data_IF_047644588399
#
_entry.id   IF_047644588399
#
_cell.length_a   1.000
_cell.length_b   1.000
_cell.length_c   1.000
_cell.angle_alpha   90.00
_cell.angle_beta   90.00
_cell.angle_gamma   90.00
#
_symmetry.space_group_name_H-M   'P 1'
#
loop_
_entity.id
_entity.type
_entity.pdbx_description
1 polymer ?
#
# COMPACT_ATOMS: atom_id res chain seq x y z
N UNK A 1 -52.50 62.13 -0.77
CA UNK A 1 -52.64 61.01 0.65
C UNK A 1 -53.40 61.85 1.02
N UNK A 2 -54.60 61.32 1.65
CA UNK A 2 -55.96 61.91 1.89
C UNK A 2 -56.04 60.74 3.86
N UNK A 3 -56.13 61.82 4.56
CA UNK A 3 -56.45 61.33 6.29
C UNK A 3 -57.80 61.43 6.76
N UNK A 4 -58.27 60.46 7.08
CA UNK A 4 -59.66 60.93 7.34
C UNK A 4 -59.96 60.23 8.55
N UNK A 5 -61.17 60.54 9.09
CA UNK A 5 -61.85 60.10 10.67
C UNK A 5 -63.55 59.65 10.38
N UNK A 6 -63.35 58.64 9.94
CA UNK A 6 -64.74 57.59 9.59
C UNK A 6 -65.46 57.08 10.57
N UNK A 7 -66.39 57.67 10.92
CA UNK A 7 -66.75 57.25 12.57
C UNK A 7 -67.45 55.05 12.48
N UNK A 8 -67.13 54.79 13.53
CA UNK A 8 -67.46 53.19 13.10
C UNK A 8 -66.92 52.65 12.39
N UNK A 9 -65.84 52.93 11.95
CA UNK A 9 -64.70 51.69 10.48
C UNK A 9 -64.11 50.82 11.24
N UNK A 10 -64.29 49.95 11.00
CA UNK A 10 -63.87 48.52 11.46
C UNK A 10 -62.20 48.50 10.92
N UNK A 11 -61.12 48.26 11.38
CA UNK A 11 -59.62 48.29 10.93
C UNK A 11 -59.87 47.14 10.35
N UNK A 12 -60.68 45.54 10.99
CA UNK A 12 -60.41 43.91 10.58
C UNK A 12 -61.36 43.55 9.62
N UNK A 13 -62.19 45.12 8.86
CA UNK A 13 -63.14 44.55 7.71
C UNK A 13 -62.16 44.61 6.50
N UNK A 14 -62.84 43.65 5.65
CA UNK A 14 -62.18 43.90 4.49
C UNK A 14 -62.57 44.83 3.88
N UNK A 15 -61.68 45.65 3.03
CA UNK A 15 -62.51 47.27 2.76
C UNK A 15 -63.28 46.66 1.08
N UNK A 16 -64.19 47.39 1.25
CA UNK A 16 -65.35 47.18 -0.50
C UNK A 16 -64.24 48.17 -1.67
N UNK A 17 -64.31 47.14 -2.42
CA UNK A 17 -63.71 47.24 -3.97
C UNK A 17 -64.41 49.08 -4.12
N UNK A 18 -65.78 49.28 -4.17
CA UNK A 18 -66.17 50.17 -4.53
C UNK A 18 -66.22 51.55 -3.51
N UNK A 19 -65.87 51.17 -2.22
CA UNK A 19 -65.40 52.40 -1.68
C UNK A 19 -65.25 53.51 -1.58
N UNK A 20 -65.61 54.79 -1.81
CA UNK A 20 -65.30 55.81 -2.23
C UNK A 20 -64.44 57.04 -1.71
N UNK A 21 -64.24 57.96 -2.00
CA UNK A 21 -63.98 59.00 -0.99
C UNK A 21 -64.67 59.39 0.47
N UNK A 22 -64.38 59.24 1.48
CA UNK A 22 -65.05 59.86 2.42
C UNK A 22 -65.82 61.72 2.26
N UNK A 23 -66.90 61.94 2.99
CA UNK A 23 -67.13 62.87 3.07
C UNK A 23 -66.54 64.11 3.17
N UNK A 24 -66.50 65.13 2.87
CA UNK A 24 -65.42 66.59 3.06
C UNK A 24 -65.54 66.77 5.07
N UNK A 25 -66.37 66.69 5.72
CA UNK A 25 -66.13 66.86 6.70
C UNK A 25 -65.60 66.09 7.70
N UNK A 26 -65.28 64.68 7.11
CA UNK A 26 -64.51 63.52 7.56
C UNK A 26 -63.23 63.63 7.19
N UNK A 27 -62.66 64.47 6.49
CA UNK A 27 -61.65 64.15 5.80
C UNK A 27 -60.71 65.37 7.22
N UNK A 28 -59.76 64.68 7.68
CA UNK A 28 -59.07 65.27 8.86
C UNK A 28 -57.45 65.95 8.08
N UNK A 29 -57.38 65.53 6.61
CA UNK A 29 -56.20 66.35 6.24
C UNK A 29 -55.71 65.71 5.05
N UNK A 30 -55.72 66.60 3.95
CA UNK A 30 -54.72 66.02 2.80
C UNK A 30 -53.31 66.54 2.56
N UNK A 31 -52.54 65.43 2.11
CA UNK A 31 -51.00 65.51 1.65
C UNK A 31 -50.86 65.37 0.43
N UNK A 32 -49.67 66.27 0.09
CA UNK A 32 -49.14 65.79 -1.15
C UNK A 32 -47.91 64.93 -1.07
N UNK A 33 -48.05 64.03 -1.86
CA UNK A 33 -46.71 62.62 -2.03
C UNK A 33 -45.28 63.62 -1.73
N UNK A 34 -45.01 62.89 -0.68
CA UNK A 34 -43.26 63.37 -0.39
C UNK A 34 -42.30 63.26 -1.43
N UNK A 35 -42.23 61.70 -1.37
CA UNK A 35 -42.19 60.54 -2.18
C UNK A 35 -42.12 59.62 -2.67
N UNK A 36 -41.95 58.92 -3.86
CA UNK A 36 -42.49 58.23 -5.07
C UNK A 36 -41.13 57.17 -5.13
N UNK A 37 -41.54 56.02 -5.60
CA UNK A 37 -40.46 54.87 -5.86
C UNK A 37 -41.44 53.74 -6.71
N UNK A 38 -40.51 53.13 -7.55
CA UNK A 38 -40.79 51.94 -7.90
C UNK A 38 -40.34 50.64 -6.95
N UNK A 39 -41.14 49.39 -6.73
CA UNK A 39 -40.20 49.03 -5.82
C UNK A 39 -39.92 47.69 -6.65
N UNK A 40 -41.15 47.46 -7.44
CA UNK A 40 -40.23 46.38 -8.86
C UNK A 40 -40.96 47.17 -10.27
N UNK A 41 -40.82 45.83 -11.19
CA UNK A 41 -41.60 46.63 -12.29
C UNK A 41 -43.04 46.57 -12.77
N UNK A 42 -43.51 46.35 -11.79
CA UNK A 42 -45.20 45.68 -11.07
C UNK A 42 -45.72 46.26 -9.77
N UNK A 43 -44.68 47.12 -9.24
CA UNK A 43 -45.48 47.63 -7.94
C UNK A 43 -44.69 49.10 -7.77
N UNK A 44 -45.56 49.96 -6.84
CA UNK A 44 -44.95 51.45 -6.52
C UNK A 44 -45.16 51.60 -5.07
N UNK A 45 -44.77 52.61 -5.01
CA UNK A 45 -44.78 53.30 -3.47
C UNK A 45 -45.01 54.46 -3.02
N UNK A 46 -46.11 54.76 -2.81
CA UNK A 46 -46.08 56.44 -2.49
C UNK A 46 -46.09 56.44 -0.99
N UNK A 47 -44.98 58.03 -0.83
CA UNK A 47 -45.02 58.28 0.92
C UNK A 47 -45.23 59.50 0.85
N UNK A 48 -46.30 59.46 2.12
CA UNK A 48 -46.13 61.28 2.70
C UNK A 48 -45.58 60.98 4.02
N UNK A 49 -44.54 62.09 4.28
CA UNK A 49 -43.77 62.24 5.67
C UNK A 49 -44.48 64.10 5.87
N UNK A 50 -44.92 63.69 6.88
CA UNK A 50 -45.75 64.80 7.86
C UNK A 50 -44.69 64.75 9.36
N UNK A 51 -43.85 66.37 8.95
CA UNK A 51 -43.38 66.84 10.59
C UNK A 51 -44.39 66.92 11.80
N UNK A 52 -43.68 67.72 12.29
CA UNK A 52 -43.88 67.62 14.03
C UNK A 52 -44.89 69.42 13.58
N UNK A 53 -45.08 70.08 12.66
CA UNK A 53 -45.70 71.43 12.15
C UNK A 53 -47.01 71.19 11.69
N UNK A 54 -47.74 69.94 11.61
CA UNK A 54 -48.99 69.30 11.07
C UNK A 54 -49.59 68.45 11.56
N UNK A 55 -50.51 68.97 12.29
CA UNK A 55 -51.79 68.13 13.07
C UNK A 55 -52.42 67.99 14.04
N UNK A 56 -52.83 68.02 15.01
CA UNK A 56 -53.91 67.99 16.08
C UNK A 56 -55.42 67.69 15.46
N UNK A 57 -55.44 66.41 14.98
CA UNK A 57 -56.23 65.77 14.30
C UNK A 57 -56.17 64.53 14.42
N UNK A 58 -57.42 63.56 14.54
CA UNK A 58 -57.53 61.80 14.59
C UNK A 58 -57.96 61.45 13.07
N UNK A 59 -57.33 60.36 12.79
CA UNK A 59 -57.94 59.75 11.60
C UNK A 59 -58.16 57.87 11.63
N UNK A 60 -58.52 57.55 10.81
CA UNK A 60 -58.78 55.83 11.23
C UNK A 60 -58.93 55.26 9.34
N UNK A 61 -58.71 56.13 8.24
CA UNK A 61 -58.76 55.65 7.08
C UNK A 61 -57.52 56.77 5.83
N UNK A 62 -56.91 55.91 5.43
CA UNK A 62 -56.02 56.44 4.65
C UNK A 62 -56.21 56.20 3.19
N UNK A 63 -56.10 57.12 2.14
CA UNK A 63 -56.51 57.15 0.56
C UNK A 63 -55.43 57.43 -0.38
N UNK A 64 -55.16 57.19 -1.13
CA UNK A 64 -54.55 57.57 -2.78
C UNK A 64 -55.35 57.72 -3.06
N UNK A 65 -55.31 59.46 -3.78
CA UNK A 65 -56.36 59.72 -4.89
C UNK A 65 -55.79 60.38 -5.94
N UNK A 66 -55.97 60.45 -6.96
CA UNK A 66 -55.30 60.99 -8.20
C UNK A 66 -55.98 62.05 -8.26
N UNK A 67 -55.07 63.80 -7.79
CA UNK A 67 -54.90 64.91 -7.71
C UNK A 67 -56.15 65.25 -8.93
N UNK A 68 -55.81 64.77 -10.11
CA UNK A 68 -56.35 65.20 -11.23
C UNK A 68 -58.03 64.97 -11.66
N UNK A 69 -58.01 64.00 -11.21
CA UNK A 69 -59.33 62.89 -11.71
C UNK A 69 -60.16 63.19 -10.61
N UNK A 70 -59.50 63.16 -9.34
CA UNK A 70 -59.97 62.65 -8.00
C UNK A 70 -60.20 61.08 -7.41
N UNK A 71 -60.25 60.22 -8.81
CA UNK A 71 -60.17 58.82 -8.33
C UNK A 71 -59.50 58.25 -7.41
N UNK A 72 -60.29 57.53 -6.39
CA UNK A 72 -59.48 56.84 -5.59
C UNK A 72 -59.16 55.41 -5.97
N UNK A 73 -57.44 55.39 -5.60
CA UNK A 73 -56.92 54.47 -6.45
C UNK A 73 -56.53 53.41 -4.95
N UNK A 74 -56.43 53.91 -3.98
CA UNK A 74 -55.80 53.08 -2.67
C UNK A 74 -56.78 53.86 -1.73
N UNK A 75 -57.19 52.23 -0.70
CA UNK A 75 -57.73 52.60 0.72
C UNK A 75 -57.22 52.07 1.58
N UNK A 76 -56.47 52.13 2.91
CA UNK A 76 -56.14 51.56 3.87
C UNK A 76 -57.74 51.87 5.01
N UNK A 77 -57.99 50.78 6.08
CA UNK A 77 -58.22 50.96 7.02
C UNK A 77 -57.48 50.64 8.46
N UNK A 78 -57.74 51.13 9.34
CA UNK A 78 -56.15 51.45 10.55
C UNK A 78 -57.34 51.49 12.00
N UNK A 79 -56.54 50.94 12.60
CA UNK A 79 -57.07 51.85 14.28
C UNK A 79 -57.12 53.18 14.33
N UNK A 80 -58.05 53.84 14.96
CA UNK A 80 -57.78 55.45 15.26
C UNK A 80 -56.41 55.49 15.33
N UNK A 81 -55.78 56.96 14.72
CA UNK A 81 -54.63 57.41 15.52
C UNK A 81 -54.56 58.45 15.40
N UNK A 82 -54.00 59.42 16.37
CA UNK A 82 -53.25 60.86 16.53
C UNK A 82 -52.55 61.33 16.33
N UNK A 83 -52.29 62.31 15.31
CA UNK A 83 -51.73 63.25 14.68
C UNK A 83 -51.32 64.42 15.82
N UNK A 84 -50.09 64.87 16.41
CA UNK A 84 -50.58 66.02 17.57
C UNK A 84 -49.06 66.95 16.44
N UNK A 85 -49.54 68.06 16.79
CA UNK A 85 -48.81 69.49 16.21
C UNK A 85 -48.02 70.04 17.30
N UNK A 86 -46.78 70.23 17.22
CA UNK A 86 -45.66 70.92 17.99
C UNK A 86 -46.88 72.67 18.32
N UNK A 87 -46.89 72.36 19.47
CA UNK A 87 -47.87 74.12 19.53
C UNK A 87 -48.04 74.34 21.15
N UNK A 88 -47.63 75.45 22.09
CA UNK A 88 -48.09 75.37 23.08
C UNK A 88 -47.08 74.87 24.01
N UNK A 89 -46.46 74.55 24.07
CA UNK A 89 -45.46 73.75 24.62
C UNK A 89 -45.65 72.19 24.81
N UNK A 90 -47.13 71.51 23.83
CA UNK A 90 -46.63 70.58 23.70
C UNK A 90 -45.86 69.82 22.60
N UNK A 91 -45.18 68.77 22.39
CA UNK A 91 -43.85 68.61 22.28
C UNK A 91 -45.34 67.09 21.05
N UNK A 92 -45.05 67.51 19.64
CA UNK A 92 -45.83 66.81 18.34
C UNK A 92 -45.11 65.72 17.57
N UNK A 93 -45.85 64.75 17.38
CA UNK A 93 -45.28 63.78 16.41
C UNK A 93 -44.83 63.68 14.84
N UNK A 94 -43.53 62.98 14.21
CA UNK A 94 -43.86 62.99 12.86
C UNK A 94 -44.55 61.41 12.29
N UNK A 95 -45.24 61.83 11.40
CA UNK A 95 -46.11 60.91 10.40
C UNK A 95 -44.94 60.41 9.43
N UNK A 96 -44.99 59.21 9.21
CA UNK A 96 -44.72 58.75 7.64
C UNK A 96 -45.43 57.59 7.30
N UNK A 97 -46.33 57.50 6.40
CA UNK A 97 -47.48 56.47 5.54
C UNK A 97 -46.63 55.98 4.47
N UNK A 98 -46.67 54.47 4.27
CA UNK A 98 -46.06 54.25 2.81
C UNK A 98 -47.37 53.43 2.30
N UNK A 99 -47.65 53.86 1.51
CA UNK A 99 -48.93 53.07 0.54
C UNK A 99 -48.17 52.79 -0.67
N UNK A 100 -48.57 50.90 -0.74
CA UNK A 100 -47.66 50.29 -2.22
C UNK A 100 -48.62 49.71 -2.52
N UNK A 101 -48.88 49.79 -4.40
CA UNK A 101 -49.68 49.18 -5.00
C UNK A 101 -48.88 48.71 -5.93
N UNK A 102 -49.91 46.91 -6.30
CA UNK A 102 -49.23 46.26 -7.03
C UNK A 102 -50.40 45.97 -8.27
N UNK A 103 -49.71 46.50 -9.59
CA UNK A 103 -50.41 46.22 -11.04
C UNK A 103 -49.45 46.04 -12.06
N UNK A 104 -49.73 44.76 -13.15
CA UNK A 104 -49.12 44.50 -13.73
C UNK A 104 -48.44 45.66 -14.72
N UNK A 105 -47.09 46.06 -14.82
CA UNK A 105 -46.54 47.61 -15.18
C UNK A 105 -46.99 48.65 -14.95
N UNK A 106 -46.49 48.63 -13.06
CA UNK A 106 -47.03 49.93 -12.61
C UNK A 106 -45.99 50.95 -12.88
N UNK A 107 -44.86 50.57 -12.56
CA UNK A 107 -43.49 51.39 -12.55
C UNK A 107 -43.62 52.28 -14.57
N UNK A 108 -43.93 51.53 -15.47
CA UNK A 108 -44.22 52.08 -16.81
C UNK A 108 -45.19 52.78 -16.52
N UNK A 109 -46.47 52.59 -15.90
CA UNK A 109 -47.96 53.44 -16.49
C UNK A 109 -47.60 54.47 -15.60
N UNK A 110 -47.05 54.47 -14.48
CA UNK A 110 -47.01 55.68 -13.15
C UNK A 110 -45.81 56.22 -14.08
N UNK A 111 -44.89 56.16 -14.78
CA UNK A 111 -43.45 56.61 -14.68
C UNK A 111 -42.95 57.15 -13.99
N UNK A 112 -42.55 56.02 -12.75
CA UNK A 112 -41.65 56.16 -11.29
C UNK A 112 -40.66 55.17 -11.70
N UNK A 113 -39.49 55.63 -12.03
CA UNK A 113 -38.19 54.89 -11.96
C UNK A 113 -36.57 54.82 -10.79
N UNK A 114 -37.33 55.42 -9.91
CA UNK A 114 -36.49 55.52 -8.64
C UNK A 114 -36.81 54.82 -7.86
N UNK A 115 -35.94 54.43 -7.58
CA UNK A 115 -35.48 53.11 -6.38
C UNK A 115 -35.76 53.65 -4.91
N UNK A 116 -36.74 52.21 -4.42
CA UNK A 116 -37.09 52.99 -3.06
C UNK A 116 -35.84 53.15 -2.19
N UNK A 117 -36.22 54.27 -1.07
CA UNK A 117 -35.35 54.35 0.30
C UNK A 117 -35.77 53.15 1.05
N UNK A 118 -34.69 52.96 1.88
CA UNK A 118 -35.18 51.94 3.11
C UNK A 118 -35.91 52.35 4.03
N UNK A 119 -36.40 53.18 4.27
CA UNK A 119 -37.84 53.58 5.51
C UNK A 119 -39.13 52.88 3.93
N UNK A 120 -39.17 52.64 3.04
CA UNK A 120 -40.45 52.74 2.05
C UNK A 120 -40.50 51.31 1.99
N UNK A 121 -39.68 50.68 2.55
CA UNK A 121 -39.65 48.78 2.21
C UNK A 121 -39.85 48.30 3.53
N UNK A 122 -41.00 46.92 4.30
CA UNK A 122 -39.98 46.20 4.76
C UNK A 122 -39.41 45.59 4.01
N UNK A 123 -38.07 45.18 4.79
CA UNK A 123 -37.44 44.22 4.31
C UNK A 123 -37.61 43.07 5.41
N UNK A 124 -38.21 42.61 6.46
CA UNK A 124 -38.57 41.94 7.10
C UNK A 124 -38.51 40.16 6.85
N UNK A 125 -39.76 40.44 5.65
CA UNK A 125 -40.02 39.28 4.66
C UNK A 125 -38.96 38.71 3.51
N UNK A 126 -38.51 39.51 3.45
CA UNK A 126 -37.45 39.33 2.33
C UNK A 126 -36.31 38.52 2.90
N UNK A 127 -36.10 39.62 4.32
CA UNK A 127 -34.88 38.27 5.00
C UNK A 127 -35.42 37.26 5.49
N UNK A 128 -36.57 37.16 5.88
CA UNK A 128 -36.96 36.48 6.98
C UNK A 128 -37.14 34.97 5.38
N UNK A 129 -37.14 35.43 4.54
CA UNK A 129 -37.37 34.18 3.24
C UNK A 129 -35.57 33.78 2.68
N UNK A 130 -34.73 34.37 3.26
CA UNK A 130 -33.46 34.28 3.00
C UNK A 130 -33.22 33.16 4.14
N UNK A 131 -33.45 33.80 5.26
CA UNK A 131 -32.83 32.59 6.21
C UNK A 131 -33.96 31.50 6.18
N UNK A 132 -34.80 31.59 5.99
CA UNK A 132 -35.77 29.94 5.52
C UNK A 132 -35.20 29.21 3.98
N UNK A 133 -34.93 30.16 3.00
CA UNK A 133 -33.98 29.58 2.07
C UNK A 133 -32.63 28.68 2.75
N UNK A 134 -31.82 29.07 3.25
CA UNK A 134 -30.90 28.84 3.60
C UNK A 134 -31.17 27.43 4.57
N UNK A 135 -32.08 27.38 5.11
CA UNK A 135 -32.38 26.19 6.33
C UNK A 135 -32.87 25.35 5.33
N UNK A 136 -33.66 25.84 4.44
CA UNK A 136 -34.50 24.63 3.20
C UNK A 136 -33.38 23.68 2.64
N UNK A 137 -32.22 24.30 2.52
CA UNK A 137 -30.67 24.40 1.22
C UNK A 137 -29.96 23.41 2.12
N UNK A 138 -29.87 23.33 3.40
CA UNK A 138 -29.50 22.26 4.66
C UNK A 138 -30.39 21.48 4.79
N UNK A 139 -31.66 21.80 4.52
CA UNK A 139 -32.08 20.25 5.01
C UNK A 139 -32.37 19.23 3.42
N UNK A 140 -32.16 19.69 2.87
CA UNK A 140 -31.90 19.10 1.28
C UNK A 140 -30.64 18.65 0.86
N UNK A 141 -29.24 19.35 1.96
CA UNK A 141 -28.31 18.35 1.86
C UNK A 141 -28.08 17.46 2.97
N UNK A 142 -28.46 17.74 4.03
CA UNK A 142 -28.55 17.02 5.52
C UNK A 142 -29.29 16.15 5.92
N UNK A 143 -30.63 16.45 5.49
CA UNK A 143 -31.80 15.66 5.87
C UNK A 143 -32.68 16.15 6.85
N UNK A 144 -33.60 15.64 7.37
CA UNK A 144 -34.43 16.27 8.40
C UNK A 144 -33.39 16.27 9.70
N UNK A 145 -32.67 15.66 9.84
CA UNK A 145 -32.09 15.69 11.03
C UNK A 145 -30.19 15.07 10.53
N UNK A 146 -28.74 15.18 11.17
CA UNK A 146 -27.69 14.51 10.91
C UNK A 146 -26.58 15.09 11.54
N UNK A 147 -26.37 14.09 12.32
CA UNK A 147 -25.07 14.54 12.86
C UNK A 147 -23.33 14.04 12.79
N UNK A 148 -22.49 14.76 12.67
CA UNK A 148 -21.26 14.50 12.15
C UNK A 148 -20.16 13.60 13.64
N UNK A 149 -20.12 12.29 12.91
CA UNK A 149 -19.39 10.96 13.65
C UNK A 149 -19.85 11.15 14.72
N UNK A 150 -19.20 10.83 15.71
CA UNK A 150 -19.24 10.70 17.14
C UNK A 150 -19.99 11.84 17.70
N UNK A 151 -20.46 13.23 17.46
CA UNK A 151 -21.24 14.28 17.73
C UNK A 151 -22.51 13.94 17.97
N UNK A 152 -22.81 14.11 19.47
CA UNK A 152 -24.34 14.23 20.20
C UNK A 152 -24.35 12.45 20.45
N UNK A 153 -23.45 11.57 20.43
CA UNK A 153 -23.58 10.12 20.47
C UNK A 153 -23.99 10.24 21.91
N UNK A 154 -24.55 9.15 22.62
CA UNK A 154 -25.44 9.05 24.18
C UNK A 154 -24.42 7.50 24.16
N UNK A 155 -23.81 7.56 25.66
CA UNK A 155 -23.30 6.80 26.32
C UNK A 155 -23.96 6.82 28.01
N UNK A 156 -24.16 6.13 28.70
CA UNK A 156 -25.09 5.39 29.90
C UNK A 156 -23.87 5.06 30.89
N UNK A 157 -23.58 5.68 31.77
CA UNK A 157 -22.87 5.48 33.01
C UNK A 157 -23.42 5.79 34.04
N UNK A 158 -23.16 5.05 35.10
CA UNK A 158 -24.01 5.13 36.86
C UNK A 158 -25.26 6.13 36.96
N UNK A 159 -26.32 5.46 35.98
CA UNK A 159 -27.32 6.51 35.88
C UNK A 159 -27.54 7.73 35.13
N UNK A 160 -26.28 8.06 34.63
CA UNK A 160 -26.46 8.96 33.84
C UNK A 160 -26.23 8.98 32.37
N UNK A 161 -27.14 9.41 31.29
CA UNK A 161 -26.95 9.10 30.28
C UNK A 161 -25.55 10.61 29.76
N UNK A 162 -24.60 10.35 29.11
CA UNK A 162 -23.92 11.11 28.38
C UNK A 162 -23.81 11.92 26.93
N UNK A 163 -24.26 12.99 26.20
CA UNK A 163 -24.03 13.26 25.51
C UNK A 163 -22.55 13.85 24.86
N UNK A 164 -22.35 13.07 24.00
CA UNK A 164 -20.47 13.94 23.42
C UNK A 164 -20.88 14.90 22.76
N UNK A 165 -19.71 15.97 22.78
CA UNK A 165 -19.66 17.01 21.94
C UNK A 165 -19.40 16.73 20.51
N UNK A 166 -20.22 17.82 19.61
CA UNK A 166 -19.98 17.60 18.11
C UNK A 166 -20.74 18.52 17.80
N UNK A 167 -21.10 18.62 16.25
CA UNK A 167 -21.93 19.37 15.69
C UNK A 167 -22.99 18.34 15.19
N UNK A 168 -24.11 18.87 14.81
CA UNK A 168 -25.47 18.41 14.03
C UNK A 168 -26.13 19.51 13.50
N UNK A 169 -26.60 19.26 12.61
CA UNK A 169 -28.04 19.84 11.85
C UNK A 169 -29.62 19.24 11.94
N UNK A 170 -30.49 20.05 12.84
CA UNK A 170 -32.02 19.47 12.73
C UNK A 170 -33.26 20.75 12.29
N UNK A 171 -33.47 19.83 11.51
CA UNK A 171 -34.53 20.75 10.20
C UNK A 171 -33.71 22.01 9.27
N UNK A 172 -32.23 21.50 9.06
CA UNK A 172 -31.48 22.66 8.81
C UNK A 172 -31.03 23.72 9.29
N UNK A 173 -31.10 23.72 10.48
CA UNK A 173 -30.99 24.25 12.19
C UNK A 173 -28.98 23.61 12.45
N UNK A 174 -28.52 24.41 13.00
CA UNK A 174 -27.52 24.32 12.96
C UNK A 174 -27.12 24.25 14.34
N UNK A 175 -26.25 22.80 15.33
CA UNK A 175 -26.75 22.97 16.57
C UNK A 175 -25.24 22.45 16.79
N UNK A 176 -24.11 22.90 17.69
CA UNK A 176 -23.27 23.09 17.75
C UNK A 176 -23.12 22.50 19.55
N UNK A 177 -22.70 21.39 19.84
CA UNK A 177 -22.65 21.31 21.08
C UNK A 177 -20.59 21.23 21.76
N UNK A 178 -20.53 22.36 22.34
CA UNK A 178 -19.25 22.22 22.64
C UNK A 178 -18.38 21.40 23.90
N UNK A 179 -19.45 21.47 24.79
CA UNK A 179 -19.04 20.13 25.69
C UNK A 179 -20.29 19.37 25.78
N UNK A 180 -19.41 18.34 26.67
CA UNK A 180 -20.49 16.96 26.94
C UNK A 180 -21.28 17.48 27.65
N UNK A 181 -22.33 16.59 27.34
CA UNK A 181 -23.85 17.01 28.23
C UNK A 181 -24.09 16.42 29.18
N UNK A 182 -24.73 16.03 30.17
CA UNK A 182 -25.57 15.22 31.00
C UNK A 182 -27.21 15.13 31.19
N UNK A 183 -28.08 13.90 30.93
CA UNK A 183 -29.31 13.95 31.40
C UNK A 183 -29.31 12.39 32.24
N UNK A 184 -30.32 12.46 33.42
CA UNK A 184 -30.85 11.23 33.31
C UNK A 184 -30.91 10.48 32.57
N UNK A 185 -30.65 8.77 32.93
CA UNK A 185 -30.89 7.78 32.39
C UNK A 185 -31.89 7.41 32.70
N UNK A 186 -32.91 7.87 32.31
CA UNK A 186 -34.25 7.30 32.18
C UNK A 186 -34.76 6.53 31.25
N UNK A 187 -35.44 5.31 31.05
CA UNK A 187 -36.28 4.63 30.15
C UNK A 187 -36.99 5.44 28.97
N UNK A 188 -36.44 6.89 28.17
CA UNK A 188 -36.26 7.57 27.84
C UNK A 188 -36.37 7.64 26.32
N UNK A 189 -36.88 8.54 25.46
CA UNK A 189 -35.90 8.69 24.50
C UNK A 189 -35.60 10.78 24.48
N UNK A 190 -34.38 10.50 23.80
CA UNK A 190 -33.49 11.93 24.14
C UNK A 190 -33.32 12.58 22.72
N UNK A 191 -33.88 14.04 22.94
CA UNK A 191 -34.30 14.82 21.84
C UNK A 191 -33.19 15.77 21.89
N UNK A 192 -33.06 16.72 20.47
CA UNK A 192 -32.38 17.76 20.40
C UNK A 192 -33.54 18.66 19.52
N UNK A 193 -33.94 20.21 20.40
CA UNK A 193 -34.72 20.88 20.40
C UNK A 193 -34.35 22.20 19.82
N UNK A 194 -33.95 22.57 18.64
CA UNK A 194 -33.50 23.57 18.10
C UNK A 194 -34.42 24.47 17.24
N UNK A 195 -33.82 25.99 17.52
CA UNK A 195 -34.38 26.99 17.34
C UNK A 195 -33.68 28.36 16.79
N UNK A 196 -34.28 28.92 15.65
CA UNK A 196 -33.66 30.02 15.35
C UNK A 196 -34.62 31.31 15.62
N UNK A 197 -33.57 31.99 16.49
CA UNK A 197 -34.38 33.34 17.09
C UNK A 197 -33.33 34.29 17.33
N UNK A 198 -34.35 35.62 17.83
CA UNK A 198 -33.33 36.79 17.91
C UNK A 198 -32.76 36.93 19.63
N UNK A 199 -31.87 37.38 19.75
CA UNK A 199 -31.77 38.31 20.71
C UNK A 199 -32.50 39.67 21.04
N UNK A 200 -31.93 39.96 22.43
CA UNK A 200 -32.45 41.29 23.23
C UNK A 200 -31.32 42.75 22.22
N UNK A 201 -30.44 41.87 21.26
CA UNK A 201 -29.39 42.80 21.03
C UNK A 201 -29.64 42.53 19.40
N UNK A 202 -30.30 42.68 18.95
CA UNK A 202 -31.48 41.98 17.56
C UNK A 202 -30.02 40.89 16.67
N UNK A 203 -29.28 40.25 17.39
CA UNK A 203 -27.99 39.50 16.60
C UNK A 203 -29.20 37.91 16.94
N UNK A 204 -29.06 37.00 15.72
CA UNK A 204 -30.36 36.22 15.56
C UNK A 204 -29.33 35.13 15.36
N UNK A 205 -29.39 33.79 16.12
CA UNK A 205 -28.28 32.75 15.83
C UNK A 205 -29.18 31.72 16.24
N UNK A 206 -28.46 30.51 16.23
CA UNK A 206 -29.13 29.08 16.49
C UNK A 206 -28.93 28.65 17.94
N UNK A 207 -30.05 28.09 18.18
CA UNK A 207 -30.02 27.41 20.25
C UNK A 207 -30.19 26.34 19.82
N UNK A 208 -30.25 25.36 20.77
CA UNK A 208 -30.52 23.86 21.06
C UNK A 208 -31.12 24.06 22.53
N UNK A 209 -31.51 22.91 22.83
CA UNK A 209 -31.59 22.28 24.13
C UNK A 209 -31.97 21.09 24.22
N UNK A 210 -31.20 20.43 24.91
CA UNK A 210 -31.48 19.34 24.91
C UNK A 210 -32.60 18.19 25.57
N UNK A 211 -33.79 17.98 25.01
CA UNK A 211 -34.69 17.27 26.04
C UNK A 211 -35.05 15.79 26.20
N UNK A 212 -35.62 15.29 27.21
CA UNK A 212 -35.96 13.98 27.23
C UNK A 212 -37.36 13.63 27.01
N UNK A 213 -38.47 12.84 26.92
CA UNK A 213 -39.54 12.68 26.23
C UNK A 213 -39.94 11.18 25.66
N UNK A 214 -41.30 10.51 25.60
CA UNK A 214 -41.70 9.66 24.83
C UNK A 214 -41.80 10.14 23.74
N UNK A 215 -42.39 10.95 22.94
CA UNK A 215 -42.76 11.36 21.85
C UNK A 215 -42.51 12.76 21.63
N UNK A 216 -41.63 13.32 21.03
CA UNK A 216 -41.37 15.10 20.61
C UNK A 216 -42.24 15.66 19.44
N UNK A 217 -42.73 16.66 19.24
CA UNK A 217 -42.55 17.01 18.02
C UNK A 217 -42.72 18.47 17.43
N UNK A 218 -42.19 18.81 16.18
CA UNK A 218 -41.91 20.53 16.45
C UNK A 218 -43.23 21.36 16.76
N UNK A 219 -42.93 22.53 17.18
CA UNK A 219 -43.61 23.33 17.58
C UNK A 219 -43.24 24.68 17.85
N UNK A 220 -44.26 25.68 18.14
CA UNK A 220 -43.93 27.17 18.04
C UNK A 220 -44.29 27.86 19.70
N UNK A 221 -43.10 28.33 19.79
CA UNK A 221 -43.04 28.82 21.35
C UNK A 221 -44.26 29.74 21.39
N UNK A 222 -44.48 30.23 23.17
CA UNK A 222 -45.37 31.34 22.84
C UNK A 222 -44.62 33.06 22.65
N UNK A 223 -43.16 32.84 22.19
CA UNK A 223 -42.91 34.40 21.84
C UNK A 223 -42.79 34.28 19.96
N UNK A 224 -43.19 33.14 19.13
CA UNK A 224 -43.57 32.79 17.46
C UNK A 224 -42.75 32.30 17.34
N UNK A 225 -41.84 31.82 18.04
CA UNK A 225 -40.08 30.93 17.41
C UNK A 225 -40.60 30.05 16.88
N UNK A 226 -40.65 29.17 15.92
CA UNK A 226 -40.48 27.15 15.56
C UNK A 226 -39.57 27.32 15.78
N UNK A 227 -39.86 25.84 16.56
CA UNK A 227 -38.72 24.74 17.78
C UNK A 227 -39.38 23.68 15.99
N UNK A 228 -38.31 23.25 15.86
CA UNK A 228 -37.85 21.61 15.49
C UNK A 228 -36.76 20.69 16.48
N UNK A 229 -37.53 19.11 16.39
CA UNK A 229 -37.08 18.57 17.40
C UNK A 229 -36.55 17.43 16.36
N UNK A 230 -35.58 16.99 16.73
CA UNK A 230 -34.78 15.22 16.54
C UNK A 230 -34.27 14.33 17.51
N UNK A 231 -34.70 12.85 17.67
CA UNK A 231 -34.46 12.28 18.02
C UNK A 231 -33.44 11.65 17.81
N UNK A 232 -32.42 11.55 19.05
CA UNK A 232 -31.02 11.12 18.81
C UNK A 232 -31.00 9.74 19.62
N UNK A 233 -31.31 9.30 20.24
CA UNK A 233 -31.35 8.32 21.08
C UNK A 233 -32.22 7.52 21.64
N UNK A 234 -32.49 6.41 21.99
CA UNK A 234 -33.79 6.00 23.20
C UNK A 234 -33.26 5.36 23.83
N UNK A 235 -33.35 4.92 24.95
CA UNK A 235 -32.59 4.71 26.39
C UNK A 235 -33.66 3.98 26.89
N UNK A 236 -33.81 1.99 26.82
CA UNK A 236 -34.38 1.18 27.55
C UNK A 236 -33.68 0.21 28.17
N UNK A 237 -33.98 0.26 29.49
CA UNK A 237 -33.17 -0.47 30.67
C UNK A 237 -31.85 -0.59 30.35
N UNK A 238 -30.96 0.64 30.57
CA UNK A 238 -29.79 1.09 30.33
C UNK A 238 -29.10 0.68 29.06
N UNK A 239 -29.80 0.16 28.23
CA UNK A 239 -29.55 -0.14 26.63
C UNK A 239 -29.70 1.40 25.90
N UNK A 240 -28.49 2.09 25.36
CA UNK A 240 -29.23 2.67 24.42
C UNK A 240 -29.29 2.33 22.68
N UNK A 241 -29.66 2.66 22.17
CA UNK A 241 -30.27 2.69 20.74
C UNK A 241 -29.91 3.96 20.08
N UNK A 242 -29.11 3.94 19.48
CA UNK A 242 -28.64 5.19 18.41
C UNK A 242 -29.55 5.09 17.27
N UNK A 243 -30.11 6.63 17.25
CA UNK A 243 -31.04 6.99 16.32
C UNK A 243 -30.84 8.17 15.50
N UNK A 244 -29.08 8.61 15.78
CA UNK A 244 -28.96 10.22 14.88
C UNK A 244 -28.72 9.31 13.49
N UNK A 245 -28.80 10.36 12.44
CA UNK A 245 -28.38 10.18 10.81
C UNK A 245 -26.75 10.40 10.86
N UNK A 246 -26.25 10.00 10.51
CA UNK A 246 -24.80 10.43 10.19
C UNK A 246 -24.84 11.67 8.97
N UNK A 247 -24.18 12.45 9.07
CA UNK A 247 -23.66 13.23 7.60
C UNK A 247 -24.12 12.33 6.41
N UNK A 248 -24.13 13.39 5.20
CA UNK A 248 -24.52 13.07 3.67
C UNK A 248 -22.85 11.61 3.22
N UNK A 249 -21.44 12.41 3.34
CA UNK A 249 -20.55 12.17 3.20
C UNK A 249 -20.23 10.57 3.67
N UNK A 250 -20.58 10.56 4.99
CA UNK A 250 -20.21 9.76 6.13
C UNK A 250 -21.23 8.70 5.84
N UNK A 251 -22.33 8.97 5.41
CA UNK A 251 -23.75 7.74 4.98
C UNK A 251 -22.75 7.01 3.63
N UNK A 252 -22.75 7.66 2.72
CA UNK A 252 -22.47 7.23 1.04
C UNK A 252 -21.13 6.46 1.50
N UNK A 253 -19.97 6.86 2.57
CA UNK A 253 -19.12 6.24 2.98
C UNK A 253 -19.45 4.60 3.52
N UNK A 254 -20.28 5.28 4.78
CA UNK A 254 -20.83 3.48 5.24
C UNK A 254 -21.80 2.95 4.10
N UNK A 255 -22.81 3.70 3.08
CA UNK A 255 -23.32 2.63 2.14
C UNK A 255 -22.29 1.87 0.85
N UNK A 256 -21.10 2.37 1.04
CA UNK A 256 -20.23 1.88 -0.38
C UNK A 256 -19.31 0.64 1.14
N UNK A 257 -19.20 0.93 1.87
CA UNK A 257 -18.68 -0.24 2.74
C UNK A 257 -19.43 -1.54 3.15
N UNK A 258 -21.07 -0.89 3.58
CA UNK A 258 -22.04 -2.25 2.98
C UNK A 258 -22.59 -2.63 1.72
N UNK A 259 -21.94 -1.71 0.58
CA UNK A 259 -22.34 -2.47 -0.56
C UNK A 259 -20.89 -3.10 -0.94
N UNK A 260 -20.15 -3.27 -0.79
CA UNK A 260 -18.69 -3.88 -0.80
C UNK A 260 -19.13 -5.44 0.09
N UNK A 261 -19.83 -6.31 -1.20
CA UNK A 261 -20.55 -7.62 -1.04
C UNK A 261 -19.06 -8.60 -1.01
N UNK A 262 -18.10 -8.23 -0.73
CA UNK A 262 -17.14 -8.75 -0.08
C UNK A 262 -16.10 -7.65 0.10
N UNK A 263 -16.25 -7.63 1.82
CA UNK A 263 -14.85 -7.33 2.11
C UNK A 263 -13.34 -7.52 1.80
N UNK A 264 -12.63 -7.45 1.54
CA UNK A 264 -11.08 -7.07 1.03
C UNK A 264 -11.19 -8.95 1.46
N UNK A 265 -11.06 -9.31 2.86
CA UNK A 265 -11.02 -10.49 3.30
C UNK A 265 -11.59 -11.64 2.53
N UNK A 266 -12.84 -11.24 2.50
CA UNK A 266 -13.50 -12.21 2.12
C UNK A 266 -13.40 -12.55 0.18
N UNK A 267 -13.40 -11.21 -0.23
CA UNK A 267 -12.47 -11.24 -2.04
C UNK A 267 -11.06 -12.21 -1.74
N UNK A 268 -10.35 -11.89 -1.15
CA UNK A 268 -8.81 -12.61 -0.95
C UNK A 268 -9.29 -13.89 -0.23
N UNK A 269 -10.17 -14.40 0.64
CA UNK A 269 -10.38 -15.48 0.46
C UNK A 269 -10.68 -16.41 -0.47
N UNK A 270 -11.55 -16.27 -1.80
CA UNK A 270 -12.16 -16.27 -2.55
C UNK A 270 -11.26 -16.86 -3.93
N UNK A 271 -9.97 -16.47 -3.69
CA UNK A 271 -8.90 -16.39 -4.99
C UNK A 271 -7.94 -17.14 -4.01
N UNK A 272 -7.30 -17.83 -5.16
CA UNK A 272 -5.93 -18.68 -4.47
C UNK A 272 -5.12 -17.74 -4.28
N UNK A 273 -4.15 -17.58 -3.50
CA UNK A 273 -3.16 -16.03 -3.16
C UNK A 273 -1.69 -16.73 -3.38
N UNK A 274 -1.03 -16.09 -3.78
CA UNK A 274 0.78 -16.54 -4.06
C UNK A 274 1.43 -16.82 -2.99
N UNK A 275 1.28 -16.24 -2.15
CA UNK A 275 1.60 -16.39 -0.46
C UNK A 275 1.81 -17.35 0.35
N UNK A 276 0.38 -17.72 0.58
CA UNK A 276 -0.14 -18.80 1.01
C UNK A 276 0.20 -20.17 0.17
N UNK A 277 0.72 -20.40 -0.92
CA UNK A 277 1.45 -21.52 -1.29
C UNK A 277 0.49 -22.65 -1.40
N UNK A 278 -0.39 -22.67 -1.96
CA UNK A 278 -1.86 -23.60 -1.95
C UNK A 278 -2.02 -24.00 -1.00
N UNK A 279 -1.74 -23.07 0.76
CA UNK A 279 -2.14 -23.63 1.80
C UNK A 279 -4.09 -23.04 1.98
N UNK A 280 -4.91 -23.06 0.96
CA UNK A 280 -5.95 -22.16 0.86
C UNK A 280 -6.48 -23.39 0.11
N UNK A 281 -6.46 -24.04 -0.72
CA UNK A 281 -6.74 -25.58 -1.25
C UNK A 281 -7.08 -26.53 0.15
N UNK A 282 -7.90 -27.15 -0.10
CA UNK A 282 -8.24 -28.27 0.64
C UNK A 282 -7.35 -29.79 0.49
N UNK A 283 -7.42 -29.89 -1.09
CA UNK A 283 -6.66 -30.72 -1.27
C UNK A 283 -5.13 -30.40 -2.45
N UNK A 284 -4.42 -29.85 -1.99
CA UNK A 284 -3.31 -28.77 -2.72
C UNK A 284 -2.29 -30.01 -3.55
N UNK A 285 -2.98 -31.53 -3.76
CA UNK A 285 -2.28 -32.27 -3.96
C UNK A 285 -2.97 -32.71 -5.06
N UNK A 286 -4.31 -32.62 -4.94
CA UNK A 286 -5.24 -33.07 -6.07
C UNK A 286 -5.13 -31.85 -6.88
N UNK A 287 -5.00 -30.35 -6.82
CA UNK A 287 -4.89 -29.59 -7.91
C UNK A 287 -3.66 -29.69 -8.44
N UNK A 288 -2.25 -29.88 -8.19
CA UNK A 288 -1.19 -30.10 -8.70
C UNK A 288 -1.62 -31.28 -9.51
N UNK A 289 -2.05 -32.85 -9.42
CA UNK A 289 -2.00 -33.81 -10.20
C UNK A 289 -3.11 -33.64 -11.49
N UNK A 290 -4.08 -32.39 -11.18
CA UNK A 290 -5.09 -32.05 -12.27
C UNK A 290 -4.65 -31.26 -13.29
N UNK A 291 -3.61 -30.13 -12.81
CA UNK A 291 -2.55 -29.32 -13.41
C UNK A 291 -1.39 -29.87 -14.25
N UNK A 292 -0.72 -31.41 -13.57
CA UNK A 292 0.33 -32.09 -13.97
C UNK A 292 1.36 -31.04 -13.69
N UNK A 293 1.71 -30.42 -12.64
CA UNK A 293 2.17 -29.67 -11.87
C UNK A 293 2.79 -30.04 -10.36
N UNK A 294 3.99 -30.66 -10.28
CA UNK A 294 4.65 -31.88 -9.55
C UNK A 294 5.17 -31.09 -8.64
N UNK A 295 5.58 -31.22 -7.28
CA UNK A 295 6.49 -30.95 -6.32
C UNK A 295 8.02 -31.86 -6.66
N UNK A 296 9.27 -30.99 -6.44
CA UNK A 296 10.32 -31.78 -6.18
C UNK A 296 10.23 -33.15 -5.81
N UNK A 297 9.63 -33.30 -4.28
CA UNK A 297 9.45 -34.72 -3.80
C UNK A 297 8.25 -35.68 -4.21
N UNK A 298 7.74 -34.74 -5.09
CA UNK A 298 6.46 -35.75 -6.08
C UNK A 298 7.06 -36.16 -7.46
N UNK A 299 8.05 -35.44 -7.64
CA UNK A 299 8.51 -35.82 -8.92
C UNK A 299 10.07 -36.57 -8.61
N UNK A 300 10.56 -36.47 -7.77
CA UNK A 300 11.54 -37.32 -7.03
C UNK A 300 11.31 -38.82 -7.28
N UNK A 301 9.90 -39.26 -6.97
CA UNK A 301 9.32 -40.30 -6.75
C UNK A 301 9.49 -41.09 -7.94
N UNK A 302 9.00 -40.47 -8.91
CA UNK A 302 9.07 -40.72 -10.50
C UNK A 302 10.27 -40.80 -11.31
N UNK A 303 10.92 -40.60 -10.87
CA UNK A 303 12.00 -40.53 -11.15
C UNK A 303 13.41 -41.54 -10.41
N UNK A 304 14.47 -41.84 -11.23
CA UNK A 304 15.83 -42.91 -10.60
C UNK A 304 16.75 -41.99 -9.74
N UNK A 305 16.99 -41.96 -8.34
CA UNK A 305 17.43 -41.41 -7.73
C UNK A 305 19.06 -41.84 -7.43
N UNK A 306 20.07 -40.95 -7.46
CA UNK A 306 21.50 -41.46 -7.55
C UNK A 306 21.49 -42.10 -5.87
N UNK A 307 21.04 -41.40 -4.92
CA UNK A 307 21.16 -42.07 -3.58
C UNK A 307 21.19 -43.35 -3.18
N UNK A 308 19.47 -43.74 -3.89
CA UNK A 308 18.95 -45.16 -3.81
C UNK A 308 19.71 -46.24 -4.77
N UNK A 309 20.91 -45.54 -5.16
CA UNK A 309 22.04 -46.80 -5.31
C UNK A 309 20.69 -48.39 -6.47
N UNK A 310 20.18 -47.84 -6.69
CA UNK A 310 19.34 -48.71 -7.63
C UNK A 310 18.31 -49.48 -6.96
N UNK A 311 17.82 -48.54 -5.49
CA UNK A 311 16.87 -50.09 -4.62
C UNK A 311 15.59 -48.76 -5.03
N UNK A 312 15.78 -48.52 -5.56
CA UNK A 312 14.17 -47.53 -6.46
C UNK A 312 13.76 -48.51 -7.77
N UNK A 313 14.67 -49.26 -8.16
CA UNK A 313 14.51 -50.47 -9.29
C UNK A 313 13.46 -51.16 -9.05
N UNK A 314 12.24 -51.50 -9.67
CA UNK A 314 11.51 -52.70 -8.77
C UNK A 314 12.00 -53.90 -9.24
N UNK A 315 12.76 -54.27 -10.73
CA UNK A 315 13.69 -55.53 -10.77
C UNK A 315 14.70 -54.88 -11.28
N UNK A 316 15.97 -55.14 -10.40
CA UNK A 316 17.65 -54.49 -10.78
C UNK A 316 18.36 -55.51 -11.57
N UNK A 317 17.60 -56.94 -11.75
CA UNK A 317 18.28 -57.62 -12.27
C UNK A 317 17.69 -57.37 -14.33
N UNK A 318 16.86 -57.48 -14.29
CA UNK A 318 15.92 -56.81 -15.35
C UNK A 318 16.79 -55.43 -16.23
N UNK A 319 16.78 -54.48 -14.91
CA UNK A 319 17.49 -53.41 -15.66
C UNK A 319 18.73 -53.66 -16.48
N UNK A 320 19.59 -54.90 -15.63
CA UNK A 320 21.07 -55.20 -16.01
C UNK A 320 20.74 -56.08 -17.05
N UNK A 321 19.98 -56.42 -17.00
CA UNK A 321 19.56 -57.58 -18.84
C UNK A 321 18.83 -56.36 -19.97
N UNK A 322 18.13 -55.69 -19.75
CA UNK A 322 18.07 -54.69 -20.94
C UNK A 322 19.35 -53.34 -20.99
N UNK A 323 19.95 -53.16 -20.34
CA UNK A 323 21.17 -52.28 -20.50
C UNK A 323 22.14 -53.27 -21.09
N UNK A 324 21.74 -54.73 -20.89
CA UNK A 324 22.95 -55.94 -21.83
C UNK A 324 24.46 -55.39 -21.32
N UNK A 325 24.47 -55.41 -19.55
CA UNK A 325 25.67 -55.64 -19.01
C UNK A 325 25.99 -57.05 -18.75
N UNK A 326 24.52 -57.98 -18.23
CA UNK A 326 24.97 -59.10 -17.85
C UNK A 326 24.98 -60.12 -18.80
N UNK A 327 25.05 -59.62 -20.12
CA UNK A 327 25.38 -60.27 -21.51
C UNK A 327 26.95 -60.90 -21.12
N UNK A 328 27.72 -62.02 -21.05
CA UNK A 328 28.90 -62.02 -21.78
C UNK A 328 29.38 -61.86 -23.00
N UNK A 329 30.08 -61.06 -23.01
CA UNK A 329 30.76 -60.89 -25.00
C UNK A 329 29.42 -60.12 -25.39
N UNK A 330 28.39 -59.30 -25.15
CA UNK A 330 27.47 -58.45 -25.37
C UNK A 330 28.46 -57.23 -25.76
N UNK A 331 27.57 -56.47 -26.93
CA UNK A 331 28.15 -55.32 -27.16
C UNK A 331 28.42 -53.95 -25.78
N UNK A 332 27.59 -54.11 -25.10
CA UNK A 332 28.19 -53.15 -23.66
C UNK A 332 29.37 -53.75 -22.79
N UNK A 333 29.63 -54.93 -22.48
CA UNK A 333 30.36 -55.72 -22.26
C UNK A 333 31.54 -56.02 -22.95
N UNK A 334 31.78 -55.63 -24.04
CA UNK A 334 33.21 -55.84 -24.97
C UNK A 334 33.33 -54.08 -25.02
N UNK A 335 32.71 -53.04 -24.55
CA UNK A 335 33.08 -51.79 -25.07
C UNK A 335 33.45 -51.70 -23.33
N UNK A 336 33.20 -51.91 -22.41
CA UNK A 336 33.80 -51.77 -20.99
C UNK A 336 35.29 -52.90 -20.88
N UNK A 337 35.38 -53.62 -21.60
CA UNK A 337 36.67 -54.37 -21.70
C UNK A 337 37.67 -53.99 -22.44
N UNK A 338 37.13 -53.37 -23.81
CA UNK A 338 37.91 -52.65 -24.81
C UNK A 338 37.93 -51.12 -24.25
N UNK A 339 37.81 -50.61 -23.35
CA UNK A 339 38.33 -49.42 -22.59
C UNK A 339 38.60 -49.70 -21.42
N UNK A 340 38.75 -50.62 -20.83
CA UNK A 340 39.56 -51.67 -19.46
C UNK A 340 41.26 -51.83 -20.44
N UNK A 341 41.31 -52.71 -21.23
CA UNK A 341 42.31 -53.08 -22.29
C UNK A 341 42.42 -52.76 -23.45
N UNK A 342 42.43 -50.73 -23.62
CA UNK A 342 42.49 -50.38 -24.39
C UNK A 342 43.96 -50.73 -25.59
N UNK A 343 43.92 -49.73 -27.27
CA UNK A 343 45.27 -51.47 -27.83
C UNK A 343 46.01 -50.38 -27.45
N UNK A 344 47.18 -50.90 -27.13
CA UNK A 344 48.50 -50.80 -26.50
C UNK A 344 49.05 -51.02 -25.13
N UNK A 345 47.66 -51.47 -24.56
CA UNK A 345 47.83 -51.59 -23.10
C UNK A 345 48.21 -53.31 -22.99
N UNK A 346 49.35 -52.96 -21.95
CA UNK A 346 50.30 -54.79 -21.61
C UNK A 346 49.96 -55.13 -20.51
N UNK A 347 49.48 -56.07 -20.34
CA UNK A 347 49.44 -57.15 -19.35
C UNK A 347 49.93 -58.51 -18.80
N UNK A 348 50.09 -58.47 -17.10
CA UNK A 348 51.07 -60.04 -17.29
C UNK A 348 49.89 -61.02 -17.24
N UNK A 349 49.98 -61.63 -17.39
CA UNK A 349 48.79 -62.93 -17.58
C UNK A 349 49.64 -64.17 -18.24
N UNK A 350 49.55 -65.62 -17.72
CA UNK A 350 49.82 -66.58 -17.75
C UNK A 350 49.15 -67.49 -18.69
N UNK A 351 48.09 -67.38 -18.79
CA UNK A 351 46.79 -67.48 -19.80
C UNK A 351 47.12 -66.18 -20.72
N UNK A 352 46.41 -67.08 -21.60
CA UNK A 352 46.43 -65.92 -23.65
C UNK A 352 44.96 -65.32 -23.22
N UNK A 353 44.93 -63.85 -23.17
CA UNK A 353 44.19 -62.77 -23.19
C UNK A 353 43.01 -63.38 -23.77
N UNK A 354 43.52 -63.85 -25.05
CA UNK A 354 43.14 -63.70 -26.21
C UNK A 354 41.45 -64.68 -26.41
N UNK A 355 41.82 -66.14 -25.43
CA UNK A 355 41.08 -67.34 -25.05
C UNK A 355 39.81 -66.66 -24.23
N UNK A 356 39.96 -65.10 -23.58
CA UNK A 356 38.90 -64.69 -22.63
C UNK A 356 38.22 -63.84 -23.52
N UNK A 357 38.52 -63.29 -24.52
CA UNK A 357 38.72 -61.97 -25.26
C UNK A 357 38.32 -61.92 -26.48
N UNK A 358 37.73 -63.14 -26.98
CA UNK A 358 37.99 -63.29 -28.29
C UNK A 358 37.38 -62.42 -29.51
N UNK A 359 37.15 -61.04 -29.30
CA UNK A 359 36.93 -59.80 -29.79
C UNK A 359 38.50 -59.33 -30.10
N UNK A 360 39.18 -59.39 -29.17
CA UNK A 360 40.44 -58.51 -29.18
C UNK A 360 41.50 -59.14 -29.88
N UNK A 361 42.87 -58.53 -30.26
CA UNK A 361 43.59 -59.41 -31.04
C UNK A 361 45.00 -59.13 -29.49
N UNK A 362 45.40 -60.04 -28.87
CA UNK A 362 46.74 -60.41 -28.65
C UNK A 362 48.40 -60.08 -28.77
N UNK A 363 48.88 -59.57 -28.54
CA UNK A 363 50.16 -60.74 -28.95
C UNK A 363 51.03 -60.98 -27.46
N UNK A 364 52.23 -62.02 -28.00
CA UNK A 364 52.95 -62.19 -26.28
C UNK A 364 53.65 -61.78 -26.95
N UNK A 365 54.46 -60.60 -25.86
CA UNK A 365 55.69 -59.96 -26.31
C UNK A 365 57.14 -60.91 -25.88
N UNK A 366 56.84 -62.01 -24.92
CA UNK A 366 58.13 -62.87 -24.54
C UNK A 366 58.99 -63.66 -26.07
N UNK A 367 58.60 -63.75 -26.92
CA UNK A 367 58.84 -63.81 -27.95
C UNK A 367 60.07 -63.09 -29.08
N UNK A 368 60.01 -61.59 -28.73
CA UNK A 368 60.38 -60.42 -29.00
C UNK A 368 61.88 -60.29 -28.01
N UNK A 369 61.16 -60.18 -26.97
CA UNK A 369 61.64 -59.28 -25.56
C UNK A 369 62.19 -60.29 -24.73
N UNK A 370 62.07 -61.72 -25.09
CA UNK A 370 62.66 -62.58 -23.80
C UNK A 370 63.90 -62.21 -23.00
N UNK A 371 63.96 -62.52 -21.66
CA UNK A 371 65.05 -62.14 -21.09
C UNK A 371 65.26 -60.93 -20.62
N UNK A 372 63.85 -59.67 -21.08
CA UNK A 372 64.34 -58.64 -20.63
C UNK A 372 63.48 -57.79 -19.90
N UNK A 373 63.73 -57.01 -18.49
CA UNK A 373 62.90 -56.19 -17.41
C UNK A 373 62.08 -55.55 -18.13
N UNK A 374 61.11 -55.44 -17.57
CA UNK A 374 60.44 -54.03 -18.05
C UNK A 374 60.59 -52.90 -17.18
N UNK A 375 60.95 -51.49 -18.21
CA UNK A 375 60.96 -50.55 -17.37
C UNK A 375 60.31 -49.06 -18.23
N UNK A 376 59.84 -48.09 -17.33
CA UNK A 376 58.65 -47.07 -17.94
C UNK A 376 60.46 -45.95 -18.49
N UNK A 377 60.01 -46.01 -20.23
CA UNK A 377 60.56 -44.78 -21.01
C UNK A 377 59.88 -44.03 -21.74
N UNK A 378 60.33 -42.78 -22.20
CA UNK A 378 59.79 -42.01 -23.15
C UNK A 378 59.54 -42.74 -24.50
N UNK A 379 60.53 -43.01 -24.89
CA UNK A 379 60.21 -44.00 -26.20
C UNK A 379 60.24 -45.61 -26.09
N UNK A 380 58.74 -46.31 -26.54
CA UNK A 380 58.34 -47.56 -26.43
C UNK A 380 59.19 -48.07 -26.89
N UNK A 381 59.15 -49.66 -26.75
CA UNK A 381 60.08 -50.98 -27.09
C UNK A 381 61.48 -50.75 -27.24
N UNK A 382 62.32 -49.47 -27.12
CA UNK A 382 63.34 -49.49 -26.65
C UNK A 382 64.36 -50.50 -26.25
N UNK A 383 65.28 -50.94 -26.57
CA UNK A 383 65.73 -52.17 -26.23
C UNK A 383 67.42 -51.74 -25.34
N UNK A 384 68.06 -52.44 -24.01
CA UNK A 384 69.18 -52.18 -23.88
C UNK A 384 69.53 -52.83 -22.25
N UNK A 385 70.76 -52.67 -22.06
CA UNK A 385 71.27 -53.22 -20.99
C UNK A 385 72.40 -54.08 -21.04
N UNK A 386 73.02 -54.03 -20.12
CA UNK A 386 73.63 -55.65 -19.91
C UNK A 386 73.81 -55.90 -18.42
N UNK A 387 73.64 -57.22 -18.01
CA UNK A 387 73.98 -58.10 -16.89
C UNK A 387 75.41 -58.09 -16.46
N UNK A 388 75.96 -57.97 -17.33
CA UNK A 388 77.86 -57.77 -17.09
C UNK A 388 78.42 -56.39 -17.26
N UNK A 389 79.57 -55.84 -16.42
CA UNK A 389 79.75 -54.41 -16.33
C UNK A 389 81.43 -54.90 -15.99
N UNK A 390 82.23 -54.43 -16.93
CA UNK A 390 83.85 -54.12 -16.71
C UNK A 390 84.49 -52.72 -16.20
N UNK A 391 84.78 -52.38 -15.06
CA UNK A 391 85.30 -50.88 -14.58
C UNK A 391 86.57 -51.20 -15.14
N UNK A 392 86.62 -50.04 -15.69
CA UNK A 392 88.06 -49.54 -16.36
C UNK A 392 88.74 -48.09 -15.42
N UNK A 393 89.71 -47.51 -15.88
CA UNK A 393 90.79 -47.04 -14.50
C UNK A 393 90.34 -45.40 -14.77
N UNK A 394 89.15 -45.05 -16.20
CA UNK A 394 88.10 -44.05 -16.04
C UNK A 394 87.25 -44.03 -15.58
N UNK A 395 86.45 -45.12 -14.68
CA UNK A 395 85.08 -45.50 -13.22
C UNK A 395 85.82 -45.11 -12.01
N UNK A 396 86.92 -45.29 -12.18
CA UNK A 396 87.57 -45.41 -10.81
C UNK A 396 87.64 -43.40 -9.94
N UNK A 397 86.83 -43.53 -8.66
CA UNK A 397 87.18 -42.21 -8.02
C UNK A 397 88.58 -41.64 -8.17
N UNK A 398 88.95 -40.78 -8.01
CA UNK A 398 90.39 -40.06 -7.40
C UNK A 398 90.42 -40.80 -6.16
N UNK A 399 91.40 -41.07 -5.75
CA UNK A 399 91.65 -41.83 -4.59
C UNK A 399 93.31 -41.65 -4.60
N UNK A 400 93.64 -41.25 -2.96
CA UNK A 400 94.91 -41.10 -2.36
C UNK A 400 95.55 -42.45 -1.58
N UNK A 401 96.74 -42.56 -1.99
CA UNK A 401 97.56 -43.78 -1.16
C UNK A 401 98.31 -43.04 -0.08
N UNK A 402 98.02 -44.07 1.34
CA UNK A 402 98.64 -43.58 2.23
C UNK A 402 100.27 -44.12 2.20
N UNK A 403 101.25 -43.29 1.23
CA UNK A 403 102.40 -43.64 1.20
C UNK A 403 103.00 -42.64 1.43
N UNK A 404 104.13 -42.92 1.99
CA UNK A 404 105.01 -41.09 2.49
C UNK A 404 106.08 -41.13 1.00
N UNK A 405 105.60 -40.89 0.02
CA UNK A 405 106.50 -40.85 -1.31
C UNK A 405 107.21 -39.63 -1.61
N UNK A 406 108.44 -39.75 -1.71
CA UNK A 406 109.49 -38.53 -1.67
C UNK A 406 109.56 -38.26 -3.25
N UNK A 407 110.00 -37.03 -3.82
CA UNK A 407 110.16 -36.32 -4.92
C UNK A 407 111.27 -37.55 -5.68
N UNK A 408 111.07 -37.47 -6.99
CA UNK A 408 111.58 -38.73 -7.58
C UNK A 408 113.58 -38.09 -7.65
N UNK A 409 114.54 -39.14 -7.37
CA UNK A 409 116.36 -38.77 -6.51
C UNK A 409 116.82 -38.95 -6.15
N UNK A 410 116.79 -39.56 -5.01
CA UNK A 410 117.16 -39.69 -3.52
C UNK A 410 117.70 -41.57 -3.56
N UNK A 411 119.11 -41.82 -3.59
CA UNK A 411 119.30 -43.25 -2.92
C UNK A 411 118.91 -43.51 -1.60
N UNK A 412 118.63 -44.60 -1.19
CA UNK A 412 118.51 -45.28 -0.26
C UNK A 412 119.52 -45.37 0.81
N UNK A 413 118.98 -44.18 1.98
CA UNK A 413 120.66 -44.91 2.87
C UNK A 413 119.56 -46.35 4.29
N UNK A 414 119.73 -47.33 4.68
CA UNK A 414 119.15 -48.47 5.34
C UNK A 414 119.45 -48.14 6.63
N UNK A 415 120.15 -47.06 7.14
CA UNK A 415 120.52 -46.84 8.62
C UNK A 415 119.83 -45.88 9.29
N UNK A 416 119.25 -44.98 8.71
CA UNK A 416 118.63 -43.70 9.04
C UNK A 416 116.66 -44.16 9.03
N UNK A 417 116.21 -43.52 10.15
CA UNK A 417 114.92 -43.44 10.62
C UNK A 417 113.65 -42.61 9.90
N UNK A 418 113.91 -43.05 8.53
CA UNK A 418 112.83 -41.86 7.90
C UNK A 418 111.45 -41.89 8.58
N UNK A 419 111.66 -40.72 9.15
CA UNK A 419 110.67 -40.17 10.19
C UNK A 419 109.00 -39.92 8.81
N UNK A 420 107.94 -40.72 9.33
CA UNK A 420 106.93 -41.03 8.65
C UNK A 420 105.87 -39.56 8.77
N UNK A 421 106.23 -38.64 7.75
CA UNK A 421 105.34 -37.36 7.74
C UNK A 421 104.64 -38.04 6.26
N UNK A 422 103.48 -38.09 7.04
CA UNK A 422 101.94 -38.70 6.45
C UNK A 422 101.00 -37.52 6.29
N UNK A 423 102.01 -36.40 6.31
CA UNK A 423 101.07 -35.09 5.99
C UNK A 423 100.75 -34.84 4.53
N UNK A 424 101.80 -35.11 3.83
CA UNK A 424 101.65 -34.75 2.37
C UNK A 424 100.61 -35.97 1.21
N UNK A 425 99.84 -35.16 1.29
CA UNK A 425 98.61 -35.39 -0.08
C UNK A 425 98.67 -35.32 -0.97
N UNK A 426 99.21 -35.74 -2.51
CA UNK A 426 99.37 -34.87 -3.53
C UNK A 426 98.68 -36.39 -4.40
N UNK A 427 97.94 -35.71 -5.62
CA UNK A 427 97.23 -36.93 -6.48
C UNK A 427 98.63 -37.40 -7.14
N UNK A 428 98.51 -38.64 -6.94
CA UNK A 428 99.22 -39.80 -7.78
C UNK A 428 98.54 -40.00 -9.66
N UNK A 429 98.47 -38.61 -9.90
CA UNK A 429 97.96 -39.71 -11.62
C UNK A 429 99.39 -40.57 -12.29
N UNK A 430 98.66 -41.70 -11.66
CA UNK A 430 99.02 -42.73 -12.12
C UNK A 430 98.59 -43.05 -13.83
N UNK A 431 99.30 -42.70 -14.68
CA UNK A 431 99.31 -42.72 -15.91
C UNK A 431 99.28 -43.64 -16.40
N UNK A 432 98.56 -44.84 -17.12
CA UNK A 432 99.01 -46.17 -17.42
C UNK A 432 100.53 -46.23 -18.19
N UNK A 433 101.10 -47.01 -17.83
CA UNK A 433 102.88 -47.58 -18.08
C UNK A 433 103.66 -47.38 -17.23
N UNK A 434 103.11 -46.86 -16.11
CA UNK A 434 104.36 -46.44 -15.13
C UNK A 434 104.55 -47.67 -13.86
N UNK A 435 104.30 -48.84 -13.81
CA UNK A 435 104.36 -50.32 -13.11
C UNK A 435 104.63 -51.32 -14.14
N UNK A 436 105.79 -51.87 -13.46
CA UNK A 436 106.02 -53.39 -13.89
C UNK A 436 106.50 -53.95 -13.21
N UNK A 437 105.27 -55.16 -12.69
CA UNK A 437 105.86 -55.77 -11.46
C UNK A 437 106.90 -57.12 -11.76
N UNK A 438 107.03 -57.90 -10.84
CA UNK A 438 108.72 -58.41 -10.84
C UNK A 438 108.36 -59.58 -12.11
N UNK A 439 107.26 -59.73 -13.05
CA UNK A 439 106.94 -60.59 -13.69
C UNK A 439 106.93 -59.68 -15.22
N UNK A 440 107.29 -58.87 -15.11
CA UNK A 440 107.02 -57.82 -16.64
C UNK A 440 105.50 -57.28 -17.27
N UNK A 441 104.07 -57.22 -16.12
CA UNK A 441 102.91 -57.46 -16.86
C UNK A 441 103.19 -55.79 -16.59
N UNK A 442 102.56 -55.16 -17.18
CA UNK A 442 102.37 -53.70 -17.34
C UNK A 442 101.02 -53.43 -17.31
N UNK A 443 100.03 -54.19 -17.23
CA UNK A 443 98.51 -53.49 -17.33
C UNK A 443 97.64 -54.79 -16.36
N UNK A 444 96.76 -53.74 -15.65
CA UNK A 444 95.52 -54.86 -14.65
C UNK A 444 94.34 -55.19 -15.60
N UNK A 445 94.44 -56.43 -15.53
CA UNK A 445 93.33 -56.79 -16.12
C UNK A 445 91.45 -56.95 -15.44
N UNK A 446 90.54 -56.39 -15.09
CA UNK A 446 89.60 -56.58 -14.44
C UNK A 446 88.76 -57.71 -14.78
N UNK A 447 88.40 -58.50 -14.16
CA UNK A 447 87.14 -59.50 -14.13
C UNK A 447 85.66 -58.62 -14.22
N UNK A 448 84.93 -58.97 -15.07
CA UNK A 448 83.67 -58.67 -15.43
C UNK A 448 82.78 -58.91 -13.69
N UNK A 449 82.17 -58.21 -13.43
CA UNK A 449 80.84 -58.29 -12.18
C UNK A 449 79.54 -58.54 -12.73
N UNK A 450 79.14 -58.87 -12.77
CA UNK A 450 77.38 -59.58 -12.54
C UNK A 450 76.37 -58.53 -11.83
N UNK A 451 76.19 -58.06 -12.68
CA UNK A 451 75.14 -56.88 -12.07
C UNK A 451 73.38 -56.93 -12.35
N UNK A 452 73.15 -58.50 -12.22
CA UNK A 452 71.68 -59.24 -12.48
C UNK A 452 71.37 -58.93 -11.32
N UNK A 453 70.08 -57.89 -10.89
CA UNK A 453 69.53 -58.03 -9.69
C UNK A 453 68.13 -59.29 -9.59
N UNK A 454 67.66 -59.70 -8.46
CA UNK A 454 66.37 -60.48 -8.40
C UNK A 454 65.48 -60.04 -9.08
N UNK A 455 64.76 -61.37 -9.67
CA UNK A 455 64.08 -60.85 -11.01
C UNK A 455 63.06 -62.19 -11.19
N UNK A 456 61.30 -62.07 -11.39
CA UNK A 456 60.97 -63.39 -11.42
C UNK A 456 60.17 -62.84 -13.53
N UNK A 457 60.58 -64.40 -13.50
CA UNK A 457 59.76 -64.65 -14.87
C UNK A 457 58.41 -64.53 -15.08
N UNK A 458 57.92 -63.36 -16.02
CA UNK A 458 56.52 -63.42 -16.11
C UNK A 458 55.79 -63.43 -17.41
N UNK A 459 54.90 -63.93 -18.03
CA UNK A 459 54.72 -63.85 -19.36
C UNK A 459 53.87 -62.20 -19.90
N UNK A 460 53.92 -61.71 -20.29
CA UNK A 460 53.44 -60.20 -21.14
C UNK A 460 53.08 -60.06 -22.42
N UNK A 461 51.62 -59.59 -22.05
CA UNK A 461 50.55 -59.65 -23.28
C UNK A 461 50.73 -58.52 -24.15
N UNK A 462 50.87 -57.83 -24.94
CA UNK A 462 50.26 -56.55 -25.48
C UNK A 462 48.48 -56.59 -26.42
N UNK A 463 47.49 -56.01 -26.09
CA UNK A 463 46.95 -55.93 -27.15
C UNK A 463 47.34 -55.06 -28.55
N UNK A 464 46.62 -55.32 -29.31
CA UNK A 464 47.31 -54.84 -31.02
C UNK A 464 46.06 -54.18 -31.87
N UNK A 465 45.19 -54.82 -31.55
CA UNK A 465 43.46 -54.43 -31.84
C UNK A 465 43.10 -54.60 -31.04
#
# INVERSE_FOLDING_TARGET
MIFALVPGQDAGADVDPNEGLPPAAQISYVSAITHKAALNTNAVVYSAVLDTTIGDWRYNWIGLVDSATSTVLMIVHIPEQLKIKTQGGQQGNNLVRNLAMEFAGAAEATQITVTPETWQIDYSARLRSMDESRRVARVDYYGSAAFDGGGFAVSVNGGAATIAPGLGYVAGLRVYLEEAATVAAANTAIWIDAVWSGTVTGAWKYGFTIRTGAALTDYVDAAGYPHFVAKIATIAGGVVTDERSPFPLQRIEQEISDIDVYDKTEADQRFLRIENNLSDLDDPGRARESLDVHSRTEADERFLQAENNLSDLGDVNEARENLGINMPDGPVFRAIIDAVFWVGRSVISDSNPQEQYTWQKWRDLSADYGDRVLRISDEAMKTGGSNSVKIEGNNLPPHWHRSGDRSPGTVWDPDTTHGTDNQKSGPLALTEGTFIDSTGKTESANEPIDVTNEYVTVRVWRRTA
#
